data_IF_728476976190
#
_entry.id   IF_728476976190
#
_cell.length_a   1.000
_cell.length_b   1.000
_cell.length_c   1.000
_cell.angle_alpha   90.00
_cell.angle_beta   90.00
_cell.angle_gamma   90.00
#
_symmetry.space_group_name_H-M   'P 1'
#
loop_
_entity.id
_entity.type
_entity.pdbx_description
1 polymer ?
#
# COMPACT_ATOMS: atom_id res chain seq x y z
N UNK A 1 27.10 -13.73 0.16
CA UNK A 1 25.22 -13.57 0.56
C UNK A 1 24.42 -13.18 -0.94
N UNK A 2 24.24 -14.49 -1.37
CA UNK A 2 23.08 -14.00 -2.72
C UNK A 2 22.19 -13.44 -2.14
N UNK A 3 21.76 -12.28 -3.23
CA UNK A 3 20.86 -11.45 -2.96
C UNK A 3 19.92 -12.08 -3.57
N UNK A 4 18.83 -11.87 -3.24
CA UNK A 4 17.12 -12.99 -3.76
C UNK A 4 16.87 -12.10 -4.61
N UNK A 5 16.69 -12.38 -6.31
CA UNK A 5 16.35 -11.72 -7.09
C UNK A 5 14.95 -11.41 -7.01
N UNK A 6 14.45 -10.57 -8.05
CA UNK A 6 13.12 -10.18 -7.89
C UNK A 6 12.25 -11.81 -8.80
N UNK A 7 13.38 -11.85 -10.09
CA UNK A 7 12.69 -13.05 -10.54
C UNK A 7 12.68 -14.37 -9.57
N UNK A 8 13.57 -14.78 -9.10
CA UNK A 8 13.63 -15.82 -7.80
C UNK A 8 12.54 -15.57 -6.46
N UNK A 9 11.80 -14.33 -6.43
CA UNK A 9 10.74 -14.26 -5.29
C UNK A 9 9.39 -14.59 -6.72
N UNK A 10 8.97 -13.91 -7.71
CA UNK A 10 8.65 -14.48 -8.41
C UNK A 10 7.93 -15.56 -8.71
N UNK A 11 9.17 -16.27 -8.57
CA UNK A 11 9.09 -17.74 -9.33
C UNK A 11 8.89 -18.87 -7.77
N UNK A 12 9.07 -17.86 -6.98
CA UNK A 12 8.94 -18.64 -5.54
C UNK A 12 7.74 -19.22 -5.28
N UNK A 13 7.35 -20.69 -4.25
CA UNK A 13 6.17 -21.28 -4.18
C UNK A 13 5.92 -20.02 -3.22
N UNK A 14 4.42 -20.16 -3.77
CA UNK A 14 3.23 -19.15 -2.38
C UNK A 14 2.53 -19.96 -1.39
N UNK A 15 3.52 -19.83 -0.12
CA UNK A 15 2.72 -20.58 1.08
C UNK A 15 1.32 -19.87 0.97
N UNK A 16 0.99 -18.42 1.34
CA UNK A 16 -0.47 -17.84 1.39
C UNK A 16 -0.54 -16.46 0.07
N UNK A 17 -1.43 -15.84 -0.16
CA UNK A 17 -1.76 -15.36 -1.03
C UNK A 17 -2.90 -14.25 0.05
N UNK A 18 -2.35 -12.99 -0.30
CA UNK A 18 -3.28 -11.72 0.20
C UNK A 18 -3.38 -11.11 -1.06
N UNK A 19 -4.60 -10.66 -1.29
CA UNK A 19 -5.45 -10.01 -2.83
C UNK A 19 -6.14 -8.79 -1.85
N UNK A 20 -5.56 -7.27 -2.45
CA UNK A 20 -6.46 -5.80 -1.86
C UNK A 20 -6.79 -5.67 -3.04
N UNK A 21 -7.94 -5.47 -3.01
CA UNK A 21 -9.31 -5.01 -4.06
C UNK A 21 -8.78 -3.13 -3.80
N UNK A 22 -8.28 -2.84 -4.73
CA UNK A 22 -8.29 -1.28 -4.66
C UNK A 22 -9.63 -0.59 -4.52
N UNK A 23 -10.47 -0.18 -3.71
CA UNK A 23 -11.58 -0.37 -4.21
C UNK A 23 -11.50 1.66 -4.18
N UNK A 24 -11.95 2.34 -5.09
CA UNK A 24 -11.89 3.77 -5.66
C UNK A 24 -13.00 4.11 -6.23
N UNK A 25 -13.50 5.74 -6.68
CA UNK A 25 -14.80 6.23 -7.06
C UNK A 25 -14.90 5.74 -8.60
N UNK A 26 -15.57 6.00 -9.39
CA UNK A 26 -15.53 6.47 -10.74
C UNK A 26 -15.07 7.90 -10.75
N UNK A 27 -14.58 8.52 -12.02
CA UNK A 27 -14.41 9.78 -12.15
C UNK A 27 -16.07 10.87 -12.27
N UNK A 28 -17.20 10.08 -12.33
CA UNK A 28 -18.24 10.75 -12.13
C UNK A 28 -18.60 11.19 -10.56
N UNK A 29 -18.20 10.06 -9.75
CA UNK A 29 -18.49 10.00 -8.49
C UNK A 29 -17.40 11.22 -7.55
N UNK A 30 -16.38 11.25 -8.45
CA UNK A 30 -15.50 11.95 -8.06
C UNK A 30 -15.66 12.97 -8.19
N UNK A 31 -16.19 13.55 -9.19
CA UNK A 31 -16.60 15.15 -9.79
C UNK A 31 -17.67 15.71 -8.44
N UNK A 32 -18.25 14.43 -7.89
CA UNK A 32 -19.02 15.25 -6.58
C UNK A 32 -18.33 14.86 -5.27
N UNK A 33 -17.20 15.36 -5.20
CA UNK A 33 -16.37 14.68 -4.03
C UNK A 33 -16.95 15.05 -2.86
N UNK A 34 -17.47 16.19 -2.68
CA UNK A 34 -18.12 16.81 -1.24
C UNK A 34 -18.75 15.78 -0.54
N UNK A 35 -19.63 15.07 -1.58
CA UNK A 35 -20.50 14.15 -0.57
C UNK A 35 -19.72 12.95 -0.48
N UNK A 36 -18.51 12.71 -1.22
CA UNK A 36 -17.77 10.88 -1.60
C UNK A 36 -17.59 10.70 -0.09
N UNK A 37 -17.64 9.31 0.45
CA UNK A 37 -17.20 8.86 1.20
C UNK A 37 -15.96 7.55 0.81
N UNK A 38 -14.72 8.69 0.74
CA UNK A 38 -13.64 7.52 0.82
C UNK A 38 -13.08 6.85 1.89
N UNK A 39 -13.53 7.11 3.18
CA UNK A 39 -12.96 6.26 4.47
C UNK A 39 -13.13 4.88 3.83
N UNK A 40 -13.64 4.06 3.02
CA UNK A 40 -13.55 2.55 2.97
C UNK A 40 -12.12 2.78 1.34
N UNK A 41 -12.08 3.74 1.18
CA UNK A 41 -10.94 3.72 0.17
C UNK A 41 -9.62 3.30 0.18
N UNK A 42 -9.18 2.41 0.12
CA UNK A 42 -7.51 2.26 0.25
C UNK A 42 -6.64 3.28 -0.15
N UNK A 43 -6.83 3.66 -1.12
CA UNK A 43 -6.00 4.45 -1.92
C UNK A 43 -6.42 6.00 -1.85
N UNK A 44 -7.63 5.94 -1.27
CA UNK A 44 -8.06 7.53 -1.39
C UNK A 44 -8.36 7.73 0.32
N UNK A 45 -7.99 7.31 1.06
CA UNK A 45 -7.97 7.47 2.76
C UNK A 45 -7.09 8.52 3.48
N UNK A 46 -6.10 9.45 2.43
CA UNK A 46 -5.85 10.66 2.83
C UNK A 46 -6.79 11.32 2.51
N UNK A 47 -7.89 11.59 2.01
CA UNK A 47 -9.00 12.64 1.60
C UNK A 47 -10.03 12.09 2.77
N UNK A 48 -9.95 11.51 3.33
CA UNK A 48 -10.88 11.15 4.53
C UNK A 48 -10.46 11.54 6.19
N UNK A 49 -8.94 12.12 5.72
CA UNK A 49 -8.65 12.84 7.00
C UNK A 49 -8.37 14.47 7.13
N UNK A 50 -8.55 14.83 8.60
CA UNK A 50 -8.48 16.20 8.23
C UNK A 50 -6.68 16.54 8.06
N UNK A 51 -6.68 17.47 7.54
CA UNK A 51 -5.18 18.36 6.97
C UNK A 51 -3.84 18.21 7.48
N UNK A 52 -4.46 18.38 8.56
CA UNK A 52 -3.29 18.42 9.61
C UNK A 52 -4.11 17.24 10.56
N UNK A 53 -2.87 16.40 11.22
CA UNK A 53 -3.29 15.33 12.62
C UNK A 53 -3.39 16.08 13.74
N UNK A 54 -4.17 15.81 14.31
CA UNK A 54 -3.94 16.96 15.78
C UNK A 54 -3.63 16.72 17.21
N UNK A 55 -2.90 15.48 16.49
CA UNK A 55 -1.89 14.49 17.89
C UNK A 55 -0.07 15.49 17.78
N UNK A 56 0.16 14.95 16.55
CA UNK A 56 1.02 14.84 15.79
C UNK A 56 2.00 16.62 15.28
N UNK A 57 0.35 17.03 14.70
CA UNK A 57 0.73 18.31 14.02
C UNK A 57 1.21 18.03 12.25
N UNK A 58 1.56 16.95 11.92
CA UNK A 58 2.15 16.55 10.67
C UNK A 58 0.89 17.05 9.56
N UNK A 59 1.03 17.02 8.66
CA UNK A 59 0.12 17.53 7.39
C UNK A 59 0.18 16.27 7.15
N UNK A 60 -1.23 16.15 6.60
CA UNK A 60 -1.58 14.99 5.87
C UNK A 60 -1.35 14.80 4.78
N UNK A 61 -0.70 14.05 4.25
CA UNK A 61 0.10 13.32 3.12
C UNK A 61 -0.94 12.82 1.85
N UNK A 62 -0.83 12.88 0.69
CA UNK A 62 -1.05 12.42 -0.01
C UNK A 62 -1.11 11.18 -0.11
N UNK A 63 -0.02 10.27 -0.30
CA UNK A 63 0.86 9.28 -0.37
C UNK A 63 0.18 8.46 1.13
N UNK A 64 -0.52 9.25 2.01
CA UNK A 64 -1.12 8.65 3.05
C UNK A 64 -2.20 6.94 2.56
N UNK A 65 -1.80 5.99 3.00
CA UNK A 65 -3.35 4.58 2.65
C UNK A 65 -3.31 3.70 3.34
N UNK A 66 -4.25 3.21 3.70
CA UNK A 66 -4.35 2.04 3.94
C UNK A 66 -4.97 0.65 3.41
N UNK A 67 -3.91 -0.23 3.61
CA UNK A 67 -4.37 -1.90 3.58
C UNK A 67 -4.84 -2.73 4.77
N UNK A 68 -5.93 -2.79 4.17
CA UNK A 68 -6.68 -3.40 5.22
C UNK A 68 -6.88 -5.38 4.89
N UNK A 69 -6.57 -6.53 5.54
CA UNK A 69 -6.87 -7.41 5.24
C UNK A 69 -8.08 -8.02 5.57
N UNK A 70 -8.91 -8.15 4.45
CA UNK A 70 -9.78 -9.37 4.68
C UNK A 70 -10.26 -10.06 4.47
N UNK A 71 -10.76 -10.84 4.97
CA UNK A 71 -11.05 -12.90 5.46
C UNK A 71 -10.20 -12.82 6.62
N UNK A 72 -10.14 -14.58 6.67
CA UNK A 72 -9.48 -14.99 8.01
C UNK A 72 -7.97 -15.53 6.99
N UNK A 73 -7.38 -14.88 7.80
CA UNK A 73 -5.51 -15.45 7.01
C UNK A 73 -4.64 -15.79 8.13
N UNK A 74 -4.42 -17.06 7.97
CA UNK A 74 -2.97 -17.48 9.21
C UNK A 74 -2.17 -16.16 8.81
N UNK A 75 -2.37 -14.91 9.30
CA UNK A 75 -1.13 -13.87 9.89
C UNK A 75 -0.01 -14.13 10.53
N UNK A 76 1.38 -13.81 10.66
CA UNK A 76 2.12 -13.62 11.28
C UNK A 76 2.10 -12.73 12.78
N UNK A 77 1.97 -13.33 13.68
CA UNK A 77 1.83 -12.27 15.21
C UNK A 77 2.67 -10.80 15.09
N UNK A 78 1.32 -10.02 15.67
CA UNK A 78 1.99 -8.46 15.82
C UNK A 78 3.85 -7.82 15.94
N UNK A 79 3.49 -8.85 16.55
CA UNK A 79 5.01 -8.94 16.94
C UNK A 79 6.28 -9.25 16.04
N UNK A 80 5.75 -10.22 14.83
CA UNK A 80 6.67 -10.84 14.05
C UNK A 80 7.23 -9.73 13.14
N UNK A 81 7.71 -9.43 12.26
CA UNK A 81 7.75 -8.47 11.16
C UNK A 81 8.83 -9.07 10.24
N UNK A 82 8.53 -8.74 8.82
CA UNK A 82 8.93 -9.34 7.40
C UNK A 82 9.37 -8.36 6.34
N UNK A 83 10.10 -8.98 5.94
CA UNK A 83 10.64 -7.88 4.57
C UNK A 83 9.90 -8.28 3.13
N UNK A 84 9.31 -7.18 3.29
CA UNK A 84 8.34 -6.55 1.74
C UNK A 84 9.83 -6.43 0.33
N UNK A 85 9.27 -7.16 -0.24
CA UNK A 85 9.85 -6.96 -1.90
C UNK A 85 8.94 -6.34 -2.79
N UNK A 86 8.86 -5.60 -3.46
CA UNK A 86 8.07 -5.04 -4.92
C UNK A 86 8.63 -5.66 -6.15
N UNK A 87 7.81 -5.71 -6.96
CA UNK A 87 7.47 -6.13 -8.14
C UNK A 87 8.59 -5.54 -9.42
N UNK A 88 8.85 -4.54 -8.89
CA UNK A 88 10.36 -3.00 -9.20
C UNK A 88 11.25 -3.02 -8.37
N UNK A 89 11.65 -3.72 -7.46
CA UNK A 89 12.79 -4.21 -6.33
C UNK A 89 12.71 -3.33 -5.30
N UNK A 90 11.72 -2.54 -4.98
CA UNK A 90 12.20 -1.90 -3.50
C UNK A 90 11.96 -3.03 -2.44
N UNK A 91 12.74 -2.59 -1.49
CA UNK A 91 12.73 -3.51 -0.10
C UNK A 91 12.07 -3.03 1.37
N UNK A 92 11.72 -3.14 2.09
CA UNK A 92 11.02 -2.55 3.03
C UNK A 92 10.77 -3.82 4.42
N UNK A 93 10.70 -3.29 5.32
CA UNK A 93 10.38 -4.43 6.38
C UNK A 93 8.75 -3.52 6.88
N UNK A 94 7.98 -5.02 7.46
CA UNK A 94 6.52 -4.52 7.51
C UNK A 94 5.92 -5.21 8.56
N UNK A 95 5.31 -5.12 9.15
CA UNK A 95 4.30 -5.99 10.11
C UNK A 95 2.36 -6.02 9.43
N UNK A 96 2.13 -6.76 9.80
CA UNK A 96 0.58 -6.47 10.20
C UNK A 96 0.18 -6.32 11.51
N UNK A 97 -0.77 -5.28 11.80
CA UNK A 97 -0.75 -4.86 12.97
C UNK A 97 -2.57 -4.25 13.11
N UNK A 98 -3.20 -4.41 14.36
CA UNK A 98 -4.12 -4.21 14.85
C UNK A 98 -5.10 -5.29 15.47
N UNK A 99 -5.61 -5.40 16.06
CA UNK A 99 -7.01 -6.34 17.31
C UNK A 99 -7.93 -7.00 16.44
N UNK A 100 -9.11 -6.22 15.83
CA UNK A 100 -10.03 -7.22 15.56
C UNK A 100 -9.93 -6.30 13.80
N UNK A 101 -9.57 -5.53 13.20
CA UNK A 101 -9.33 -5.63 11.99
C UNK A 101 -7.59 -5.51 11.40
N UNK A 102 -7.23 -6.50 10.47
CA UNK A 102 -5.90 -6.33 10.32
C UNK A 102 -5.14 -5.56 9.39
N UNK A 103 -4.19 -4.70 9.35
CA UNK A 103 -3.54 -3.66 8.71
C UNK A 103 -2.00 -3.99 8.50
N UNK A 104 -1.88 -3.99 7.07
CA UNK A 104 -0.08 -4.39 6.66
C UNK A 104 0.00 -2.83 6.87
N UNK A 105 1.41 -2.63 8.28
CA UNK A 105 2.21 -1.37 8.48
C UNK A 105 3.79 -1.61 8.24
N UNK A 106 4.02 -0.60 7.78
CA UNK A 106 5.42 -0.44 7.87
C UNK A 106 6.16 0.24 8.73
N UNK A 107 7.96 -0.30 9.01
CA UNK A 107 8.34 0.17 10.58
C UNK A 107 9.01 1.77 10.15
N UNK A 108 9.75 1.65 9.51
CA UNK A 108 11.10 2.61 8.77
C UNK A 108 9.81 4.37 7.80
N UNK A 109 9.04 3.55 7.24
CA UNK A 109 8.41 4.73 6.64
C UNK A 109 7.09 4.43 6.56
N UNK A 110 5.91 5.30 6.75
CA UNK A 110 4.64 5.06 6.85
C UNK A 110 3.80 5.27 5.85
N UNK A 111 4.55 6.02 4.72
CA UNK A 111 4.01 6.19 3.00
C UNK A 111 4.77 5.48 2.28
N UNK A 112 5.76 4.58 2.57
CA UNK A 112 6.24 3.72 1.45
C UNK A 112 5.48 3.22 0.35
N UNK A 113 4.27 2.20 1.19
CA UNK A 113 3.76 1.38 -0.22
C UNK A 113 2.66 2.82 -0.84
N UNK A 114 2.30 3.76 -0.05
CA UNK A 114 2.04 5.07 -0.70
C UNK A 114 2.42 5.40 -2.19
N UNK A 115 3.61 5.75 -1.87
CA UNK A 115 4.79 6.51 -2.46
C UNK A 115 4.61 5.62 -3.47
N UNK A 116 4.54 4.28 -3.66
CA UNK A 116 5.60 3.05 -4.32
C UNK A 116 4.18 2.96 -5.49
N UNK A 117 2.81 2.68 -5.08
CA UNK A 117 2.17 2.59 -5.40
C UNK A 117 1.25 4.36 -6.30
N UNK A 118 0.95 5.11 -5.55
CA UNK A 118 0.65 6.29 -6.26
C UNK A 118 1.80 6.92 -6.86
N UNK A 119 2.91 7.08 -6.35
CA UNK A 119 4.01 7.29 -7.28
C UNK A 119 4.12 6.96 -8.58
N UNK A 120 4.11 5.71 -9.01
CA UNK A 120 3.99 5.09 -10.33
C UNK A 120 2.79 5.70 -11.10
N UNK A 121 1.51 5.62 -10.31
CA UNK A 121 0.56 6.40 -11.13
C UNK A 121 0.69 7.71 -11.62
N UNK A 122 1.16 8.43 -10.72
CA UNK A 122 1.64 10.05 -10.98
C UNK A 122 2.66 9.30 -12.27
N UNK A 123 3.58 9.37 -11.72
CA UNK A 123 5.04 9.22 -12.84
C UNK A 123 4.79 8.95 -14.24
N UNK A 124 3.85 8.55 -14.15
CA UNK A 124 3.18 7.65 -15.52
C UNK A 124 1.92 9.04 -16.39
N UNK A 125 1.59 9.67 -15.58
CA UNK A 125 0.39 10.40 -16.19
C UNK A 125 -1.03 10.29 -16.07
N UNK A 126 -0.88 9.18 -14.85
CA UNK A 126 -2.31 8.61 -14.85
C UNK A 126 -2.91 9.62 -14.06
N UNK A 127 -2.66 10.34 -13.11
CA UNK A 127 -3.14 10.82 -12.01
C UNK A 127 -2.48 12.21 -11.51
N UNK A 128 -2.62 13.54 -11.19
CA UNK A 128 -1.77 14.48 -10.36
C UNK A 128 -1.67 14.16 -9.31
N UNK A 129 -0.40 13.61 -8.94
CA UNK A 129 0.45 13.66 -8.15
C UNK A 129 0.47 14.95 -6.85
N UNK A 130 0.71 14.77 -5.44
CA UNK A 130 0.53 15.76 -4.71
C UNK A 130 1.78 15.41 -3.71
N UNK A 131 1.79 16.38 -2.51
CA UNK A 131 3.22 15.86 -1.82
C UNK A 131 1.99 15.71 -0.62
N UNK A 132 0.82 16.88 -0.38
CA UNK A 132 -0.16 16.72 0.87
C UNK A 132 -1.33 17.35 0.01
N UNK A 133 -2.46 16.15 0.42
CA UNK A 133 -3.83 16.92 0.69
C UNK A 133 -4.46 18.10 0.28
N UNK A 134 -3.54 18.97 1.31
CA UNK A 134 -4.09 20.46 0.92
C UNK A 134 -4.05 21.02 -0.07
N UNK A 135 -2.89 20.65 -1.10
CA UNK A 135 -2.39 21.27 -2.10
C UNK A 135 -3.21 20.67 -3.57
N UNK A 136 -4.05 19.50 -2.90
CA UNK A 136 -5.16 19.21 -4.02
C UNK A 136 -6.60 19.78 -3.86
N UNK A 137 -6.55 21.38 -4.46
CA UNK A 137 -7.72 22.30 -3.79
C UNK A 137 -8.70 21.86 -4.69
N UNK A 138 -8.81 20.94 -5.90
CA UNK A 138 -10.21 20.90 -6.69
C UNK A 138 -10.07 19.08 -6.54
N UNK A 139 -9.06 18.31 -6.08
CA UNK A 139 -9.65 16.67 -6.05
C UNK A 139 -9.16 16.18 -7.11
N UNK A 140 -8.18 16.29 -7.49
CA UNK A 140 -7.67 16.42 -9.30
C UNK A 140 -6.64 14.96 -8.91
N UNK A 141 -6.24 14.84 -7.69
CA UNK A 141 -5.55 13.61 -7.34
C UNK A 141 -6.54 12.19 -6.35
N UNK A 142 -7.54 12.41 -6.52
CA UNK A 142 -8.38 11.13 -6.45
C UNK A 142 -8.37 10.09 -7.59
N UNK A 143 -7.82 9.16 -6.87
CA UNK A 143 -7.30 8.31 -7.65
C UNK A 143 -8.78 7.17 -7.92
N UNK A 144 -8.98 6.97 -9.14
CA UNK A 144 -10.50 6.36 -9.75
C UNK A 144 -10.23 5.09 -10.60
N UNK A 145 -11.50 4.83 -10.97
CA UNK A 145 -11.63 3.31 -11.51
C UNK A 145 -11.16 3.31 -13.01
N UNK A 146 -11.05 4.73 -13.65
CA UNK A 146 -10.95 5.08 -14.82
C UNK A 146 -9.21 5.18 -15.01
N UNK A 147 -8.45 5.72 -13.77
CA UNK A 147 -6.78 5.66 -13.66
C UNK A 147 -7.05 4.36 -13.75
N UNK A 148 -7.40 3.43 -12.49
CA UNK A 148 -6.82 2.11 -12.24
C UNK A 148 -6.98 1.24 -13.70
N UNK A 149 -7.77 1.52 -14.32
CA UNK A 149 -8.52 0.66 -15.35
C UNK A 149 -7.37 0.68 -16.72
N UNK A 150 -6.97 2.32 -16.81
CA UNK A 150 -5.90 3.21 -18.10
C UNK A 150 -4.27 2.42 -17.55
N UNK A 151 -4.02 2.17 -16.33
CA UNK A 151 -3.05 1.72 -15.84
C UNK A 151 -2.88 -0.34 -15.93
N UNK A 152 -4.07 -0.80 -15.70
CA UNK A 152 -4.27 -2.18 -15.70
C UNK A 152 -4.28 -2.86 -14.38
N UNK A 153 -4.27 -2.28 -13.25
CA UNK A 153 -4.28 -2.96 -12.76
C UNK A 153 -5.44 -2.58 -11.32
N UNK A 154 -6.25 -3.39 -10.19
CA UNK A 154 -7.20 -2.60 -9.74
C UNK A 154 -6.68 -3.41 -8.14
N UNK A 155 -5.89 -3.92 -8.41
CA UNK A 155 -5.74 -5.24 -6.90
C UNK A 155 -4.15 -4.98 -6.38
N UNK A 156 -3.99 -5.03 -5.16
CA UNK A 156 -2.54 -4.85 -4.60
C UNK A 156 -2.31 -6.70 -4.70
N UNK A 157 -1.59 -7.20 -4.56
CA UNK A 157 -1.26 -8.82 -4.83
C UNK A 157 -0.17 -9.32 -3.46
N UNK A 158 0.15 -9.22 -2.17
CA UNK A 158 1.23 -9.79 -1.51
C UNK A 158 0.72 -11.04 -1.32
N UNK A 159 2.04 -12.02 -1.72
CA UNK A 159 2.64 -13.39 -1.94
C UNK A 159 3.36 -13.24 -0.68
N UNK A 160 3.48 -14.75 0.61
CA UNK A 160 3.96 -15.33 1.48
C UNK A 160 4.83 -16.22 0.24
N UNK A 161 6.22 -16.29 0.12
CA UNK A 161 6.95 -16.85 -0.37
C UNK A 161 7.64 -17.97 0.61
N UNK A 162 7.98 -18.89 -0.13
CA UNK A 162 8.93 -19.89 1.13
C UNK A 162 10.43 -19.48 1.21
N UNK A 163 10.94 -18.61 0.80
CA UNK A 163 12.30 -17.37 1.04
C UNK A 163 12.20 -16.77 2.28
N UNK A 164 13.50 -17.02 2.89
CA UNK A 164 13.50 -16.11 4.10
C UNK A 164 15.13 -15.30 3.39
N UNK A 165 15.13 -14.13 4.77
CA UNK A 165 16.56 -12.69 4.88
C UNK A 165 16.67 -13.03 6.25
N UNK A 166 18.33 -13.37 6.38
CA UNK A 166 18.72 -12.88 7.54
C UNK A 166 18.92 -11.21 7.35
N UNK A 167 18.41 -11.06 8.89
CA UNK A 167 18.32 -9.67 9.60
C UNK A 167 19.95 -9.06 10.10
N UNK A 168 19.88 -8.00 10.48
CA UNK A 168 21.56 -7.64 10.79
C UNK A 168 21.94 -8.26 12.17
N UNK A 169 20.85 -8.80 12.47
CA UNK A 169 21.31 -9.98 14.00
C UNK A 169 21.55 -11.51 13.88
N UNK A 170 21.62 -11.50 11.94
CA UNK A 170 21.41 -13.04 11.89
C UNK A 170 20.04 -14.14 12.07
N UNK A 171 18.91 -13.07 12.55
CA UNK A 171 18.03 -14.17 12.59
C UNK A 171 17.18 -13.92 11.54
N UNK A 172 16.63 -15.05 10.89
CA UNK A 172 16.08 -15.40 9.68
C UNK A 172 14.78 -14.81 9.57
N UNK A 173 14.10 -13.79 8.32
CA UNK A 173 12.98 -13.26 8.09
C UNK A 173 12.49 -14.21 6.90
N UNK A 174 10.98 -13.85 7.45
CA UNK A 174 10.34 -14.25 6.09
C UNK A 174 10.38 -12.87 4.49
N UNK A 175 10.23 -13.15 3.62
CA UNK A 175 10.14 -12.83 2.67
C UNK A 175 8.72 -12.43 2.23
N UNK A 176 8.07 -11.57 1.85
CA UNK A 176 6.54 -11.55 0.71
C UNK A 176 6.99 -10.31 -0.61
N UNK A 177 6.66 -10.83 -1.28
CA UNK A 177 6.58 -10.31 -2.70
C UNK A 177 5.45 -9.35 -2.52
N UNK A 178 5.16 -7.89 -2.64
CA UNK A 178 4.39 -7.41 -3.11
C UNK A 178 4.30 -6.87 -4.78
N UNK A 179 2.88 -7.24 -5.49
CA UNK A 179 2.98 -7.16 -6.81
C UNK A 179 1.81 -5.80 -7.34
N UNK A 180 1.95 -4.69 -8.09
CA UNK A 180 1.03 -3.88 -8.45
C UNK A 180 0.90 -3.73 -9.85
#
# INVERSE_FOLDING_TARGET
MSFLTIKALEEAEALQTLIFPLNVPTDEEALNWQTLDLSKSSLNACYSKPERDEKSGEMNSWYDMEIIVEGQHDLPPKEKWFYIVTDDGDGFKARFSGRKIKKLSTFEDKEIIGRWVKGRLADLDFITGFEYVYQDKRRIGIITKEVLKSYGADKLVLKKTNKTKKDGRGTERDVWFLSF
#
